data_IF_413651890615
#
_entry.id   IF_413651890615
#
_cell.length_a   1.000
_cell.length_b   1.000
_cell.length_c   1.000
_cell.angle_alpha   90.00
_cell.angle_beta   90.00
_cell.angle_gamma   90.00
#
_symmetry.space_group_name_H-M   'P 1'
#
loop_
_entity.id
_entity.type
_entity.pdbx_description
1 polymer ?
#
# COMPACT_ATOMS: atom_id res chain seq x y z
N UNK A 1 -43.27 37.28 -38.92
CA UNK A 1 -42.07 36.50 -38.93
C UNK A 1 -40.61 37.13 -38.36
N UNK A 2 -40.58 38.47 -37.93
CA UNK A 2 -39.49 38.45 -37.11
C UNK A 2 -39.52 37.71 -36.19
N UNK A 3 -40.66 37.68 -34.78
CA UNK A 3 -40.38 37.44 -33.80
C UNK A 3 -40.26 35.79 -33.48
N UNK A 4 -40.16 35.02 -34.90
CA UNK A 4 -39.75 33.67 -34.82
C UNK A 4 -38.40 33.29 -34.61
N UNK A 5 -37.86 34.44 -35.24
CA UNK A 5 -36.30 34.54 -35.56
C UNK A 5 -35.76 34.76 -34.30
N UNK A 6 -36.15 34.94 -33.35
CA UNK A 6 -35.54 35.59 -32.26
C UNK A 6 -35.45 34.44 -31.14
N UNK A 7 -36.73 33.83 -30.92
CA UNK A 7 -37.34 32.36 -30.21
C UNK A 7 -35.55 31.20 -30.96
N UNK A 8 -35.18 31.16 -32.24
CA UNK A 8 -34.72 30.40 -32.72
C UNK A 8 -33.15 30.35 -31.70
N UNK A 9 -33.29 32.13 -32.09
CA UNK A 9 -31.42 32.36 -31.75
C UNK A 9 -31.54 31.91 -30.00
N UNK A 10 -32.35 32.11 -29.46
CA UNK A 10 -32.30 31.89 -27.74
C UNK A 10 -32.53 30.20 -27.78
N UNK A 11 -32.90 29.00 -28.52
CA UNK A 11 -32.28 27.78 -28.15
C UNK A 11 -31.08 27.70 -28.45
N UNK A 12 -29.80 28.09 -29.10
CA UNK A 12 -29.10 27.72 -29.51
C UNK A 12 -27.94 27.72 -29.06
N UNK A 13 -28.50 28.98 -27.44
CA UNK A 13 -27.17 29.27 -26.13
C UNK A 13 -27.59 27.96 -25.29
N UNK A 14 -28.15 27.01 -25.19
CA UNK A 14 -28.46 26.18 -24.24
C UNK A 14 -27.55 24.98 -24.55
N UNK A 15 -26.92 24.52 -25.78
CA UNK A 15 -25.92 23.08 -25.52
C UNK A 15 -24.95 23.61 -25.33
N UNK A 16 -25.02 23.08 -24.12
CA UNK A 16 -23.68 22.36 -23.45
C UNK A 16 -22.55 22.13 -23.15
N UNK A 17 -21.59 23.43 -22.65
CA UNK A 17 -20.46 22.78 -21.80
C UNK A 17 -20.90 21.60 -21.57
N UNK A 18 -20.37 20.85 -22.49
CA UNK A 18 -20.29 19.22 -21.57
C UNK A 18 -18.94 19.32 -21.07
N UNK A 19 -18.85 19.42 -19.93
CA UNK A 19 -17.95 19.33 -18.39
C UNK A 19 -17.56 17.87 -19.03
N UNK A 20 -16.14 17.75 -19.66
CA UNK A 20 -15.84 16.55 -20.02
C UNK A 20 -15.56 15.98 -18.47
N UNK A 21 -16.62 15.14 -18.65
CA UNK A 21 -16.87 13.57 -17.43
C UNK A 21 -15.05 12.84 -17.61
N UNK A 22 -14.10 13.36 -16.90
CA UNK A 22 -12.83 12.79 -16.91
C UNK A 22 -13.19 11.22 -17.04
N UNK A 23 -13.06 10.70 -17.73
CA UNK A 23 -12.83 8.78 -17.74
C UNK A 23 -12.56 8.54 -16.86
N UNK A 24 -12.75 7.84 -15.63
CA UNK A 24 -12.64 7.64 -14.11
C UNK A 24 -11.68 6.20 -15.10
N UNK A 25 -10.36 6.60 -14.61
CA UNK A 25 -9.13 5.70 -14.83
C UNK A 25 -9.41 4.76 -13.64
N UNK A 26 -10.55 3.54 -14.14
CA UNK A 26 -10.50 2.64 -12.69
C UNK A 26 -9.46 2.05 -12.79
N UNK A 27 -9.15 1.97 -11.35
CA UNK A 27 -7.53 0.93 -11.06
C UNK A 27 -7.77 -0.20 -10.99
N UNK A 28 -7.92 -0.88 -12.12
CA UNK A 28 -7.96 -2.38 -12.49
C UNK A 28 -6.98 -3.48 -12.39
N UNK A 29 -5.73 -2.58 -12.25
CA UNK A 29 -4.35 -3.75 -11.37
C UNK A 29 -3.58 -3.11 -10.93
N UNK A 30 -2.36 -3.76 -10.66
CA UNK A 30 -1.32 -3.61 -9.90
C UNK A 30 -0.37 -2.36 -10.86
N UNK A 31 -0.71 -2.72 -12.06
CA UNK A 31 0.15 -1.91 -12.73
C UNK A 31 0.14 -1.10 -13.23
N UNK A 32 -1.69 -0.39 -13.21
CA UNK A 32 -2.12 0.59 -13.21
C UNK A 32 -2.13 1.80 -11.96
N UNK A 33 -1.51 1.32 -10.68
CA UNK A 33 -1.12 1.61 -9.70
C UNK A 33 0.53 2.52 -9.46
N UNK A 34 0.83 1.82 -10.21
CA UNK A 34 2.95 2.00 -10.26
C UNK A 34 2.34 3.90 -11.03
N UNK A 35 1.95 3.73 -12.21
CA UNK A 35 1.54 5.02 -12.52
C UNK A 35 1.03 6.34 -11.57
N UNK A 36 0.12 5.87 -11.03
CA UNK A 36 -0.10 6.79 -10.01
C UNK A 36 0.49 7.57 -8.95
N UNK A 37 1.17 6.73 -8.38
CA UNK A 37 2.12 6.74 -7.26
C UNK A 37 3.25 7.76 -8.01
N UNK A 38 3.55 7.86 -8.89
CA UNK A 38 4.41 8.52 -9.67
C UNK A 38 4.61 9.73 -9.64
N UNK A 39 5.52 10.66 -8.96
CA UNK A 39 5.86 11.79 -8.38
C UNK A 39 5.25 13.11 -9.83
N UNK A 40 6.55 12.88 -11.02
CA UNK A 40 6.48 13.44 -11.93
C UNK A 40 5.41 13.46 -12.78
N UNK A 41 4.11 12.60 -12.42
CA UNK A 41 2.82 12.98 -13.58
C UNK A 41 2.13 14.07 -12.67
N UNK A 42 2.36 14.14 -11.77
CA UNK A 42 2.10 16.06 -10.57
C UNK A 42 2.37 16.60 -11.09
N UNK A 43 1.33 17.57 -11.49
CA UNK A 43 1.80 19.32 -12.30
C UNK A 43 1.88 19.86 -11.20
N UNK A 44 0.88 19.79 -9.83
CA UNK A 44 0.62 20.71 -8.73
C UNK A 44 1.12 19.82 -7.42
N UNK A 45 2.23 20.14 -6.92
CA UNK A 45 2.50 19.82 -5.89
C UNK A 45 3.05 20.71 -4.91
N UNK A 46 2.35 20.49 -3.39
CA UNK A 46 2.91 21.34 -2.72
C UNK A 46 3.70 20.36 -1.39
N UNK A 47 4.72 21.19 -1.34
CA UNK A 47 6.19 20.23 -0.30
C UNK A 47 5.68 21.27 1.06
N UNK A 48 5.95 20.71 2.51
CA UNK A 48 5.69 21.07 3.33
C UNK A 48 7.28 20.95 4.46
N UNK A 49 8.16 21.52 4.30
CA UNK A 49 9.25 20.62 5.22
C UNK A 49 8.78 20.36 6.56
N UNK A 50 9.15 19.06 7.09
CA UNK A 50 8.52 18.25 8.54
C UNK A 50 9.76 18.29 9.38
N UNK A 51 11.13 18.38 8.85
CA UNK A 51 12.29 18.52 9.24
C UNK A 51 13.36 19.00 8.56
N UNK A 52 14.62 18.41 8.33
CA UNK A 52 15.82 18.53 7.62
C UNK A 52 15.95 17.79 6.72
N UNK A 53 15.55 16.24 6.82
CA UNK A 53 15.42 15.21 6.17
C UNK A 53 14.00 15.07 5.22
N UNK A 54 13.16 15.62 6.11
CA UNK A 54 11.99 14.93 5.63
C UNK A 54 10.96 16.17 4.97
N UNK A 55 10.17 15.96 3.77
CA UNK A 55 9.66 16.84 3.26
C UNK A 55 8.25 15.43 3.02
N UNK A 56 6.83 16.34 3.93
CA UNK A 56 5.52 16.30 3.46
C UNK A 56 4.91 16.58 1.81
N UNK A 57 4.58 15.75 1.08
CA UNK A 57 4.16 16.07 -0.29
C UNK A 57 2.42 16.01 -0.41
N UNK A 58 1.98 16.83 -1.00
CA UNK A 58 1.01 16.90 -1.68
C UNK A 58 1.04 16.77 -3.12
N UNK A 59 0.34 16.41 -3.56
CA UNK A 59 0.28 16.08 -5.25
C UNK A 59 -0.94 16.06 -5.54
N UNK A 60 -1.78 16.83 -6.61
CA UNK A 60 -3.08 16.65 -7.28
C UNK A 60 -2.75 16.68 -8.47
N UNK A 61 -3.02 15.53 -9.07
CA UNK A 61 -3.62 14.73 -10.33
C UNK A 61 -5.49 14.60 -10.77
N UNK A 62 -5.84 15.37 -11.86
CA UNK A 62 -7.38 15.21 -12.41
C UNK A 62 -8.29 15.07 -10.47
N UNK A 63 -8.85 13.77 -10.70
CA UNK A 63 -9.34 13.16 -9.29
C UNK A 63 -8.39 12.70 -8.00
N UNK A 64 -7.33 12.31 -8.80
CA UNK A 64 -6.70 12.16 -7.52
C UNK A 64 -5.87 12.93 -6.56
N UNK A 65 -5.51 12.53 -5.32
CA UNK A 65 -5.03 13.61 -4.34
C UNK A 65 -3.75 12.23 -4.18
N UNK A 66 -2.38 12.30 -4.17
CA UNK A 66 -1.40 11.49 -3.76
C UNK A 66 -0.48 12.68 -2.60
N UNK A 67 -0.85 11.89 -1.48
CA UNK A 67 0.19 12.56 -0.32
C UNK A 67 1.11 11.17 0.87
N UNK A 68 2.07 12.30 1.14
CA UNK A 68 2.92 11.06 2.26
C UNK A 68 4.46 11.10 2.28
N UNK A 69 5.05 11.39 2.78
CA UNK A 69 6.76 12.08 3.39
C UNK A 69 7.87 11.07 2.49
N UNK A 70 8.95 12.13 1.93
CA UNK A 70 9.84 11.83 0.84
C UNK A 70 10.95 12.28 1.93
N UNK A 71 12.24 11.48 1.53
CA UNK A 71 12.85 11.63 2.48
C UNK A 71 13.87 12.24 1.37
N UNK A 72 14.73 13.74 2.09
CA UNK A 72 15.22 14.58 0.82
C UNK A 72 16.77 14.43 1.12
N UNK A 73 17.28 13.80 1.76
CA UNK A 73 19.01 12.64 1.95
C UNK A 73 18.71 11.65 0.82
N UNK A 74 17.90 10.35 1.35
CA UNK A 74 17.73 9.30 0.63
C UNK A 74 17.36 9.66 -0.39
N UNK A 75 16.57 10.62 -1.09
CA UNK A 75 15.90 10.77 -2.28
C UNK A 75 14.57 9.95 -2.74
N UNK A 76 14.05 9.71 -1.66
CA UNK A 76 12.91 8.56 -1.56
C UNK A 76 11.64 9.02 -0.64
N UNK A 77 10.14 8.26 -1.15
CA UNK A 77 9.47 7.63 -0.66
C UNK A 77 9.75 6.96 0.89
N UNK A 78 9.58 7.54 2.04
CA UNK A 78 9.46 7.42 3.06
C UNK A 78 7.98 6.95 3.69
N UNK A 79 7.62 5.79 4.70
CA UNK A 79 6.61 5.79 5.22
C UNK A 79 5.10 5.13 4.51
N UNK A 80 4.25 6.00 5.15
CA UNK A 80 2.68 5.71 4.17
C UNK A 80 2.44 6.64 3.05
N UNK A 81 2.37 6.49 1.88
CA UNK A 81 1.63 7.33 0.87
C UNK A 81 0.40 6.53 0.57
N UNK A 82 -0.82 8.02 0.59
CA UNK A 82 -1.75 7.54 1.03
C UNK A 82 -2.20 8.37 -0.58
N UNK A 83 -2.79 7.14 -1.45
CA UNK A 83 -3.30 8.08 -2.89
C UNK A 83 -5.06 7.88 -2.53
N UNK A 84 -5.59 8.93 -2.76
CA UNK A 84 -7.16 8.89 -2.74
C UNK A 84 -8.07 9.53 -4.24
N UNK A 85 -9.21 8.50 -4.53
CA UNK A 85 -10.14 9.76 -5.74
C UNK A 85 -10.91 10.46 -5.06
N UNK A 86 -11.13 11.51 -5.57
CA UNK A 86 -12.00 12.49 -5.06
C UNK A 86 -13.38 11.80 -5.70
N UNK A 87 -13.57 11.19 -6.46
CA UNK A 87 -15.14 10.88 -6.75
C UNK A 87 -15.25 9.55 -6.26
N UNK A 88 -14.97 8.77 -5.67
CA UNK A 88 -15.31 7.50 -4.82
C UNK A 88 -14.57 7.77 -3.57
N UNK A 89 -15.52 6.29 -2.96
CA UNK A 89 -14.33 6.12 -1.85
C UNK A 89 -13.53 5.38 -1.55
N UNK A 90 -12.70 4.87 -2.71
CA UNK A 90 -11.48 4.42 -2.90
C UNK A 90 -10.30 4.84 -2.76
N UNK A 91 -8.91 3.87 -1.82
CA UNK A 91 -7.94 4.75 -0.81
C UNK A 91 -7.05 3.72 -1.44
N UNK A 92 -5.94 3.95 -1.79
CA UNK A 92 -4.68 2.79 -1.74
C UNK A 92 -3.63 3.69 -0.45
N UNK A 93 -2.92 2.31 0.09
CA UNK A 93 -2.16 3.25 0.61
C UNK A 93 -1.05 2.34 0.41
N UNK A 94 0.07 2.66 0.29
CA UNK A 94 1.07 2.09 0.31
C UNK A 94 2.53 2.47 1.11
N UNK A 95 2.64 1.64 2.06
CA UNK A 95 4.55 1.84 3.03
C UNK A 95 5.32 1.95 2.57
N UNK A 96 6.38 2.74 2.47
CA UNK A 96 7.74 2.31 1.86
C UNK A 96 8.58 2.63 2.84
N UNK A 97 9.81 1.66 2.71
CA UNK A 97 11.40 1.56 3.53
C UNK A 97 12.23 1.71 2.91
N UNK A 98 13.43 2.77 2.94
CA UNK A 98 14.28 2.86 2.28
C UNK A 98 15.16 2.03 2.51
N UNK A 99 15.92 1.18 1.20
CA UNK A 99 17.46 0.44 2.00
C UNK A 99 18.42 0.85 1.56
N UNK A 100 18.26 1.95 0.66
CA UNK A 100 19.64 3.21 0.44
C UNK A 100 19.29 4.03 -0.67
N UNK A 101 19.61 5.12 -0.78
CA UNK A 101 19.75 6.47 -1.53
C UNK A 101 19.10 5.75 -2.76
N UNK A 102 17.86 6.46 -3.11
CA UNK A 102 16.93 6.14 -4.44
C UNK A 102 16.23 4.56 -4.44
N UNK A 103 16.39 3.96 -3.67
CA UNK A 103 15.96 2.48 -3.53
C UNK A 103 14.95 2.27 -2.06
N UNK A 104 13.64 2.38 -2.54
CA UNK A 104 12.73 2.18 -1.63
C UNK A 104 12.06 0.75 -2.14
N UNK A 105 11.59 0.24 -0.93
CA UNK A 105 10.90 -0.94 -0.93
C UNK A 105 8.87 -0.47 -0.34
N UNK A 106 8.43 -1.36 -1.19
CA UNK A 106 6.79 -1.30 -0.88
C UNK A 106 6.58 -2.19 -0.18
N UNK A 107 6.50 -1.91 1.25
CA UNK A 107 6.67 -3.01 2.24
C UNK A 107 5.00 -3.63 2.22
N UNK A 108 4.34 -2.42 2.55
CA UNK A 108 3.09 -2.77 2.80
C UNK A 108 1.75 -1.98 1.57
N UNK A 109 0.95 -2.96 0.92
CA UNK A 109 -0.25 -1.81 0.17
C UNK A 109 -1.26 -2.31 0.88
N UNK A 110 -2.21 -1.34 1.37
CA UNK A 110 -3.66 -1.34 1.57
C UNK A 110 -4.63 -0.65 0.70
N UNK A 111 -5.52 -1.66 -0.09
CA UNK A 111 -6.63 -1.05 -0.26
C UNK A 111 -8.20 -1.07 0.08
N UNK A 112 -8.26 0.26 0.41
CA UNK A 112 -9.05 0.71 0.96
C UNK A 112 -10.93 0.94 0.14
N UNK A 113 -12.30 0.81 0.93
CA UNK A 113 -13.07 1.34 -0.02
C UNK A 113 -14.15 1.52 1.04
N UNK A 114 -14.67 2.75 1.25
CA UNK A 114 -15.06 3.33 2.59
C UNK A 114 -15.29 3.34 3.45
N UNK A 115 -13.80 3.61 3.66
CA UNK A 115 -12.70 3.16 4.54
C UNK A 115 -12.07 1.56 5.44
N UNK A 116 -13.39 0.99 4.93
CA UNK A 116 -12.48 -0.46 5.37
C UNK A 116 -11.61 -1.03 4.13
N UNK A 117 -10.62 -1.90 4.64
CA UNK A 117 -9.76 -2.67 4.01
C UNK A 117 -10.35 -3.69 3.64
N UNK A 118 -10.22 -3.89 2.20
CA UNK A 118 -9.99 -4.91 1.51
C UNK A 118 -9.15 -5.83 1.89
N UNK A 119 -8.86 -6.77 2.39
CA UNK A 119 -7.84 -7.72 3.02
C UNK A 119 -7.62 -8.23 2.18
N UNK A 120 -8.93 -9.05 1.33
CA UNK A 120 -8.24 -9.71 0.06
C UNK A 120 -7.28 -9.16 -1.29
N UNK A 121 -7.44 -8.21 -1.37
CA UNK A 121 -6.20 -7.36 -2.30
C UNK A 121 -5.12 -6.65 -1.62
N UNK A 122 -4.93 -6.76 -0.15
CA UNK A 122 -4.11 -6.09 0.44
C UNK A 122 -2.74 -6.99 0.48
N UNK A 123 -1.82 -6.07 0.73
CA UNK A 123 -0.42 -6.86 1.56
C UNK A 123 -0.35 -6.36 2.72
N UNK A 124 -0.62 -6.18 3.82
CA UNK A 124 0.02 -5.54 5.27
C UNK A 124 -0.08 -6.87 6.56
N UNK A 125 0.50 -5.92 7.59
CA UNK A 125 0.52 -6.85 8.88
C UNK A 125 -0.22 -5.61 9.84
N UNK A 126 -0.76 -6.48 10.64
CA UNK A 126 -1.37 -6.10 11.66
C UNK A 126 -0.55 -6.79 13.54
N UNK A 127 -0.11 -5.67 13.77
CA UNK A 127 0.36 -6.60 15.74
C UNK A 127 -1.03 -6.09 16.81
N UNK A 128 -1.32 -7.07 16.99
CA UNK A 128 -2.79 -7.24 18.13
C UNK A 128 -1.91 -7.71 19.22
N UNK A 129 -2.77 -7.72 20.69
CA UNK A 129 -2.67 -8.29 21.54
C UNK A 129 -1.31 -8.12 22.14
N UNK A 130 -0.38 -6.83 22.06
CA UNK A 130 1.06 -6.48 22.50
C UNK A 130 1.01 -6.27 23.88
N UNK A 131 1.63 -7.23 24.60
CA UNK A 131 2.00 -7.09 25.83
C UNK A 131 3.51 -7.48 26.10
N UNK A 132 3.97 -7.50 27.44
CA UNK A 132 5.37 -7.97 27.54
C UNK A 132 5.49 -9.49 27.82
N UNK A 133 4.61 -10.40 27.78
CA UNK A 133 4.53 -11.63 27.76
C UNK A 133 4.36 -12.29 26.11
N UNK A 134 3.61 -11.47 25.28
CA UNK A 134 3.66 -11.74 24.19
C UNK A 134 2.71 -10.96 22.56
N UNK A 135 2.96 -11.04 21.15
CA UNK A 135 2.40 -10.48 20.56
C UNK A 135 1.53 -11.08 19.63
N UNK A 136 0.47 -11.06 19.10
CA UNK A 136 0.21 -11.79 18.02
C UNK A 136 0.17 -10.42 16.84
N UNK A 137 1.10 -11.33 15.96
CA UNK A 137 0.75 -10.50 14.61
C UNK A 137 0.34 -11.20 13.16
N UNK A 138 -0.77 -10.63 12.79
CA UNK A 138 -1.68 -11.15 11.64
C UNK A 138 -1.10 -10.47 10.39
N UNK A 139 -0.55 -11.44 9.54
CA UNK A 139 -0.26 -11.14 8.18
C UNK A 139 -1.35 -11.51 6.98
N UNK A 140 -1.46 -10.55 6.34
CA UNK A 140 -2.21 -10.30 5.07
C UNK A 140 -1.92 -10.39 3.73
N UNK A 141 -2.12 -11.52 3.00
CA UNK A 141 -1.46 -11.50 1.69
C UNK A 141 -2.72 -11.58 0.51
N UNK A 142 -2.39 -10.80 -0.90
CA UNK A 142 -3.63 -10.90 -1.53
C UNK A 142 -4.04 -13.03 -1.74
N UNK A 143 -5.44 -12.72 -1.99
CA UNK A 143 -5.66 -13.88 -2.76
C UNK A 143 -4.86 -13.74 -4.28
N UNK A 144 -4.98 -15.13 -4.88
CA UNK A 144 -4.88 -15.21 -6.01
C UNK A 144 -5.80 -16.80 -6.37
N UNK A 145 -6.75 -16.61 -7.49
CA UNK A 145 -7.65 -17.06 -7.92
C UNK A 145 -6.60 -18.68 -8.77
N UNK A 146 -5.50 -18.24 -9.26
CA UNK A 146 -5.33 -19.68 -10.17
C UNK A 146 -3.95 -20.64 -9.36
N UNK A 147 -4.13 -19.99 -7.63
CA UNK A 147 -3.45 -21.28 -6.91
C UNK A 147 -2.73 -22.52 -7.12
N UNK A 148 -2.24 -23.14 -7.27
CA UNK A 148 -1.87 -24.49 -7.25
C UNK A 148 -0.77 -24.80 -5.76
N UNK A 149 -0.39 -23.62 -4.95
CA UNK A 149 0.17 -24.18 -3.47
C UNK A 149 0.90 -23.09 -3.55
N UNK A 150 0.93 -23.17 -2.23
CA UNK A 150 1.37 -21.81 -1.22
C UNK A 150 2.53 -22.12 -0.07
N UNK A 151 3.00 -21.84 0.15
CA UNK A 151 3.86 -21.99 1.05
C UNK A 151 4.43 -20.42 1.88
N UNK A 152 4.43 -19.94 3.44
CA UNK A 152 4.72 -18.80 3.95
C UNK A 152 5.54 -18.62 5.07
N UNK A 153 6.42 -18.07 5.03
CA UNK A 153 7.51 -18.06 6.14
C UNK A 153 7.43 -16.90 6.92
N UNK A 154 7.51 -16.78 8.33
CA UNK A 154 8.55 -15.52 8.94
C UNK A 154 9.43 -16.05 9.56
N UNK A 155 10.31 -15.15 9.70
CA UNK A 155 11.38 -15.32 10.12
C UNK A 155 11.64 -14.11 11.22
N UNK A 156 12.16 -14.00 12.30
CA UNK A 156 12.00 -13.18 13.49
C UNK A 156 13.42 -13.05 14.48
N UNK A 157 13.84 -11.23 14.71
CA UNK A 157 14.70 -11.59 16.39
C UNK A 157 13.89 -10.87 17.01
N UNK A 158 14.57 -11.14 17.85
CA UNK A 158 14.04 -10.56 19.16
C UNK A 158 15.64 -9.90 19.81
N UNK A 159 15.57 -8.13 20.36
CA UNK A 159 17.15 -7.72 20.68
C UNK A 159 16.72 -7.27 21.41
N UNK A 160 17.86 -6.83 22.39
CA UNK A 160 17.72 -5.93 23.24
C UNK A 160 18.85 -4.78 23.33
N UNK A 161 19.36 -3.69 22.96
CA UNK A 161 20.00 -2.65 22.52
C UNK A 161 20.64 -3.91 21.28
N UNK A 162 22.18 -3.87 21.50
CA UNK A 162 22.78 -4.41 19.83
C UNK A 162 22.41 -6.31 20.34
N UNK A 163 22.25 -6.71 21.34
CA UNK A 163 21.94 -8.10 21.96
C UNK A 163 20.90 -9.00 21.08
N UNK A 164 21.27 -10.09 20.46
CA UNK A 164 20.09 -10.87 19.89
C UNK A 164 19.39 -11.82 21.29
N UNK A 165 18.64 -12.07 21.46
CA UNK A 165 17.86 -12.42 22.54
C UNK A 165 17.25 -13.81 22.08
N UNK A 166 16.44 -13.53 20.79
CA UNK A 166 15.73 -14.62 20.22
C UNK A 166 16.18 -14.94 18.66
N UNK A 167 16.08 -15.77 17.76
CA UNK A 167 16.42 -15.84 16.33
C UNK A 167 14.98 -17.19 16.13
N UNK A 168 14.06 -17.55 15.70
CA UNK A 168 13.37 -18.44 15.01
C UNK A 168 12.57 -18.47 13.64
N UNK A 169 12.08 -19.11 13.38
CA UNK A 169 11.40 -18.95 12.12
C UNK A 169 9.70 -19.86 12.03
N UNK A 170 8.80 -19.69 11.37
CA UNK A 170 7.56 -20.52 11.26
C UNK A 170 7.37 -21.08 9.95
N UNK A 171 7.18 -21.85 9.24
CA UNK A 171 6.01 -22.18 7.83
C UNK A 171 4.99 -22.64 8.05
N UNK A 172 4.26 -21.73 7.14
CA UNK A 172 2.79 -22.21 6.86
C UNK A 172 2.97 -23.10 5.91
N UNK A 173 1.83 -24.11 5.54
CA UNK A 173 1.70 -24.68 4.30
C UNK A 173 0.40 -24.56 4.14
N UNK A 174 -0.41 -24.34 2.89
CA UNK A 174 -1.61 -24.26 1.73
C UNK A 174 -3.06 -23.62 2.97
N UNK A 175 -2.60 -22.35 3.23
CA UNK A 175 -3.31 -21.36 3.72
C UNK A 175 -4.13 -20.62 2.66
N UNK A 176 -5.09 -21.28 2.34
CA UNK A 176 -5.96 -20.69 0.98
C UNK A 176 -6.89 -19.15 1.31
N UNK A 177 -6.67 -18.64 2.59
CA UNK A 177 -7.33 -17.36 3.33
C UNK A 177 -6.61 -16.32 2.97
N UNK A 178 -4.90 -16.50 3.22
CA UNK A 178 -4.00 -15.31 2.75
C UNK A 178 -4.18 -14.33 4.00
N UNK A 179 -4.75 -15.41 5.26
CA UNK A 179 -4.57 -14.96 6.46
C UNK A 179 -3.92 -15.79 7.71
N UNK A 180 -2.61 -15.18 7.69
CA UNK A 180 -1.37 -15.92 8.73
C UNK A 180 -0.75 -15.20 10.14
N UNK A 181 -1.17 -15.95 11.20
CA UNK A 181 -1.54 -15.48 12.43
C UNK A 181 0.05 -16.29 13.08
N UNK A 182 0.90 -15.66 13.69
CA UNK A 182 2.26 -16.06 14.58
C UNK A 182 1.69 -15.22 16.10
N UNK A 183 1.53 -16.07 16.49
CA UNK A 183 1.98 -15.60 18.42
C UNK A 183 3.08 -16.21 19.09
N UNK A 184 3.55 -14.78 18.80
CA UNK A 184 5.25 -14.35 19.35
C UNK A 184 5.63 -14.72 21.30
N UNK A 185 5.38 -15.80 21.55
CA UNK A 185 5.47 -15.76 23.64
C UNK A 185 7.11 -15.37 23.53
N UNK A 186 7.00 -14.32 24.90
CA UNK A 186 8.62 -13.87 24.97
C UNK A 186 8.09 -13.09 26.07
N UNK A 187 9.36 -12.96 27.06
CA UNK A 187 9.62 -12.01 28.28
C UNK A 187 9.93 -11.06 28.02
N UNK A 188 9.37 -10.16 26.91
CA UNK A 188 9.58 -8.76 26.56
C UNK A 188 9.68 -7.66 27.96
N UNK A 189 10.82 -6.71 27.62
CA UNK A 189 11.44 -5.99 28.67
C UNK A 189 11.02 -4.53 27.46
N UNK A 190 10.84 -3.02 28.42
CA UNK A 190 10.86 -2.18 27.93
C UNK A 190 12.16 -1.83 27.31
N UNK A 191 12.45 -1.68 25.77
CA UNK A 191 13.14 -1.07 24.98
C UNK A 191 13.29 -2.24 23.96
N UNK A 192 12.98 -3.57 24.15
CA UNK A 192 13.12 -4.44 23.32
C UNK A 192 12.46 -4.35 22.03
N UNK A 193 13.23 -4.65 20.95
CA UNK A 193 12.61 -5.13 19.44
C UNK A 193 12.49 -6.19 18.88
N UNK A 194 11.25 -6.71 18.51
CA UNK A 194 11.31 -7.69 17.68
C UNK A 194 10.70 -6.89 16.51
N UNK A 195 11.81 -7.66 15.36
CA UNK A 195 11.99 -7.43 13.57
C UNK A 195 12.11 -8.81 13.26
N UNK A 196 11.47 -8.39 11.81
CA UNK A 196 11.32 -9.58 10.99
C UNK A 196 10.86 -9.65 9.71
N UNK A 197 10.92 -10.44 8.80
CA UNK A 197 10.17 -10.42 7.50
C UNK A 197 9.24 -11.74 7.37
N UNK A 198 7.67 -11.69 7.25
CA UNK A 198 7.07 -12.50 6.59
C UNK A 198 7.36 -12.40 4.96
N UNK A 199 7.28 -13.57 4.11
CA UNK A 199 7.17 -14.06 2.82
C UNK A 199 6.54 -15.35 2.30
N UNK A 200 5.80 -14.89 1.24
CA UNK A 200 4.75 -15.66 0.56
C UNK A 200 5.09 -16.00 -0.59
N UNK A 201 5.38 -17.58 -0.70
CA UNK A 201 5.44 -17.83 -2.20
C UNK A 201 4.53 -19.06 -2.76
N UNK A 202 4.01 -18.43 -3.90
CA UNK A 202 2.76 -18.65 -4.65
C UNK A 202 3.27 -19.26 -5.90
N UNK A 203 2.57 -20.93 -5.81
CA UNK A 203 2.75 -21.52 -7.56
C UNK A 203 1.47 -21.36 -8.35
N UNK A 204 1.30 -20.68 -8.96
CA UNK A 204 0.04 -20.57 -10.39
C UNK A 204 -0.23 -21.50 -11.49
N UNK A 205 -1.37 -21.76 -11.65
CA UNK A 205 -1.11 -22.43 -12.77
C UNK A 205 -0.83 -21.94 -14.07
N UNK A 206 -0.75 -20.85 -14.34
CA UNK A 206 -0.38 -19.73 -15.67
C UNK A 206 1.22 -19.19 -14.87
N UNK A 207 2.16 -19.24 -14.78
CA UNK A 207 3.30 -18.48 -14.63
C UNK A 207 3.38 -17.15 -15.79
N UNK A 208 2.61 -17.08 -16.71
CA UNK A 208 2.83 -16.13 -17.92
C UNK A 208 1.65 -14.97 -17.40
N UNK A 209 0.68 -15.35 -16.51
CA UNK A 209 -0.77 -14.38 -16.10
C UNK A 209 0.32 -13.44 -15.41
N UNK A 210 -0.09 -11.24 -15.80
CA UNK A 210 0.92 -10.67 -15.13
C UNK A 210 0.85 -10.73 -13.70
N UNK A 211 -0.07 -11.13 -13.27
CA UNK A 211 -0.14 -11.71 -11.66
C UNK A 211 0.76 -12.68 -10.86
N UNK A 212 1.05 -13.64 -11.97
CA UNK A 212 2.27 -14.80 -11.11
C UNK A 212 3.20 -14.51 -11.18
N UNK A 213 3.78 -13.12 -12.12
CA UNK A 213 5.58 -12.76 -12.68
C UNK A 213 5.52 -11.76 -11.67
N UNK A 214 4.84 -11.21 -10.49
CA UNK A 214 5.19 -10.38 -9.52
C UNK A 214 4.92 -10.85 -8.06
N UNK A 215 4.03 -12.03 -8.21
CA UNK A 215 4.22 -12.67 -6.80
C UNK A 215 5.18 -14.14 -6.30
N UNK A 216 6.27 -13.32 -6.84
CA UNK A 216 7.85 -14.61 -6.54
C UNK A 216 8.35 -14.53 -4.95
N UNK A 217 7.35 -13.36 -4.57
CA UNK A 217 8.06 -12.82 -3.03
C UNK A 217 7.03 -11.98 -2.75
N UNK A 218 5.61 -12.39 -1.28
CA UNK A 218 4.89 -11.43 -0.99
C UNK A 218 5.66 -11.08 0.24
N UNK A 219 6.55 -10.28 0.45
CA UNK A 219 7.76 -9.97 1.58
C UNK A 219 7.09 -8.98 2.29
N UNK A 220 6.62 -8.95 3.68
CA UNK A 220 6.31 -7.99 4.49
C UNK A 220 7.46 -7.75 5.74
N UNK A 221 8.11 -6.71 5.86
CA UNK A 221 9.25 -6.18 6.92
C UNK A 221 8.31 -5.94 7.97
N UNK A 222 8.59 -6.04 9.32
CA UNK A 222 8.32 -5.50 10.45
C UNK A 222 8.72 -5.37 11.62
N UNK A 223 8.42 -4.45 12.41
CA UNK A 223 9.34 -3.64 13.54
C UNK A 223 8.15 -3.37 14.51
N UNK A 224 8.84 -4.22 15.66
CA UNK A 224 7.66 -4.04 16.68
C UNK A 224 8.84 -3.68 17.99
N UNK A 225 8.78 -2.76 18.77
CA UNK A 225 9.22 -1.61 20.11
C UNK A 225 8.30 -2.23 21.38
N UNK A 226 8.64 -2.80 22.37
CA UNK A 226 8.16 -3.22 23.93
C UNK A 226 8.71 -1.99 24.65
#
# INVERSE_FOLDING_TARGET
>A
MKRFVIFLLFSLMVTSCSKEQGKTKVIKNISDLNELFHLKNYKTQVRMKVNDSIDHITAQWHNFTLAGDFDTKMNNRTGIWTLKNKLDSKEVLIDYIIFSKGDAFKNQIIFKEHNKIDSSKSKFYIAKEKSFKHILLKFFSPKIEEEVSKEAKIGYRILRGSKVLKDDSLTYKNKKDGIYLTNIKFDFQKGDKLAGAFSEFVMAKNPKSKDSLIMGNNSIYFIERF
#
